data_IF_759432442552
#
_entry.id   IF_759432442552
#
_cell.length_a   1.000
_cell.length_b   1.000
_cell.length_c   1.000
_cell.angle_alpha   90.00
_cell.angle_beta   90.00
_cell.angle_gamma   90.00
#
_symmetry.space_group_name_H-M   'P 1'
#
loop_
_entity.id
_entity.type
_entity.pdbx_description
1 polymer ?
#
# COMPACT_ATOMS: atom_id res chain seq x y z
N UNK A 1 -28.05 -27.31 9.95
CA UNK A 1 -29.45 -26.15 9.58
C UNK A 1 -28.82 -24.87 9.62
N UNK A 2 -29.31 -24.11 8.28
CA UNK A 2 -29.05 -22.98 8.19
C UNK A 2 -30.27 -21.88 8.68
N UNK A 3 -29.32 -21.79 10.67
CA UNK A 3 -30.76 -20.60 10.86
C UNK A 3 -31.10 -19.63 10.01
N UNK A 4 -32.55 -19.51 9.17
CA UNK A 4 -32.34 -17.92 8.30
C UNK A 4 -32.80 -17.40 9.13
N UNK A 5 -32.26 -16.61 9.95
CA UNK A 5 -32.49 -14.99 11.13
C UNK A 5 -32.89 -14.28 10.38
N UNK A 6 -33.78 -13.79 10.32
CA UNK A 6 -34.42 -12.51 9.79
C UNK A 6 -33.25 -11.35 10.22
N UNK A 7 -33.12 -10.60 9.35
CA UNK A 7 -32.25 -9.69 8.91
C UNK A 7 -32.66 -8.83 10.55
N UNK A 8 -33.89 -8.43 11.20
CA UNK A 8 -34.31 -7.34 12.19
C UNK A 8 -33.84 -7.87 13.09
N UNK A 9 -33.99 -9.66 13.40
CA UNK A 9 -33.26 -10.08 14.79
C UNK A 9 -31.77 -9.97 14.67
N UNK A 10 -31.44 -9.98 13.97
CA UNK A 10 -29.32 -9.83 13.85
C UNK A 10 -29.11 -8.38 14.32
N UNK A 11 -30.07 -7.33 13.41
CA UNK A 11 -29.67 -6.01 14.22
C UNK A 11 -30.17 -5.87 15.73
N UNK A 12 -31.45 -6.37 15.86
CA UNK A 12 -31.73 -6.09 16.90
C UNK A 12 -30.52 -6.82 18.21
N UNK A 13 -30.10 -7.62 18.05
CA UNK A 13 -29.23 -8.69 18.90
C UNK A 13 -27.81 -7.79 18.95
N UNK A 14 -27.42 -7.85 17.96
CA UNK A 14 -26.09 -6.76 17.84
C UNK A 14 -26.28 -5.53 17.89
N UNK A 15 -27.62 -5.03 18.19
CA UNK A 15 -27.39 -3.18 18.61
C UNK A 15 -26.73 -2.34 17.04
N UNK A 16 -27.35 -2.93 15.81
CA UNK A 16 -26.88 -2.05 14.87
C UNK A 16 -27.72 -2.15 14.04
N UNK A 17 -27.90 -1.13 13.06
CA UNK A 17 -29.28 -0.50 12.13
C UNK A 17 -29.29 -1.55 10.99
N UNK A 18 -30.73 -1.97 10.76
CA UNK A 18 -30.96 -2.72 9.69
C UNK A 18 -30.27 -2.51 8.49
N UNK A 19 -29.79 -1.82 7.77
CA UNK A 19 -29.09 -1.00 6.35
C UNK A 19 -27.43 -1.68 7.29
N UNK A 20 -27.03 -1.95 8.29
CA UNK A 20 -25.88 -2.13 8.56
C UNK A 20 -25.67 -4.06 8.54
N UNK A 21 -26.30 -4.31 8.81
CA UNK A 21 -26.60 -5.73 8.87
C UNK A 21 -26.86 -6.13 7.05
N UNK A 22 -27.55 -5.41 6.17
CA UNK A 22 -27.98 -5.69 4.80
C UNK A 22 -26.62 -5.17 4.31
N UNK A 23 -26.06 -4.54 4.38
CA UNK A 23 -24.40 -3.82 3.78
C UNK A 23 -23.50 -4.97 3.78
N UNK A 24 -23.68 -5.29 4.98
CA UNK A 24 -22.62 -6.29 5.99
C UNK A 24 -23.15 -7.70 5.25
N UNK A 25 -24.16 -8.31 5.01
CA UNK A 25 -24.32 -9.28 4.24
C UNK A 25 -24.50 -9.35 2.58
N UNK A 26 -24.52 -8.13 2.17
CA UNK A 26 -24.78 -7.73 0.87
C UNK A 26 -23.22 -8.23 0.48
N UNK A 27 -22.33 -7.32 0.98
CA UNK A 27 -20.53 -7.45 1.35
C UNK A 27 -20.20 -9.01 1.28
N UNK A 28 -20.44 -9.72 2.50
CA UNK A 28 -20.59 -10.82 2.44
C UNK A 28 -20.32 -11.61 1.49
N UNK A 29 -21.78 -12.01 0.87
CA UNK A 29 -22.47 -12.63 -0.41
C UNK A 29 -21.78 -11.84 -1.66
N UNK A 30 -21.13 -10.85 -1.77
CA UNK A 30 -20.10 -10.36 -2.96
C UNK A 30 -18.74 -10.82 -3.05
N UNK A 31 -18.48 -11.11 -1.28
CA UNK A 31 -16.91 -11.29 -1.06
C UNK A 31 -16.70 -12.77 -0.94
N UNK A 32 -17.96 -13.83 -0.90
CA UNK A 32 -18.01 -15.12 -0.95
C UNK A 32 -17.68 -16.06 -1.71
N UNK A 33 -17.70 -15.58 -3.40
CA UNK A 33 -16.98 -15.34 -4.28
C UNK A 33 -15.16 -15.71 -4.71
N UNK A 34 -14.67 -15.07 -3.35
CA UNK A 34 -13.47 -14.96 -3.65
C UNK A 34 -12.68 -14.50 -2.42
N UNK A 35 -11.66 -15.42 -1.82
CA UNK A 35 -11.12 -14.74 -0.50
C UNK A 35 -10.55 -13.84 -0.65
N UNK A 36 -11.03 -12.79 -0.05
CA UNK A 36 -10.47 -11.07 0.27
C UNK A 36 -9.81 -10.90 1.44
N UNK A 37 -8.95 -10.62 1.46
CA UNK A 37 -8.34 -10.32 3.25
C UNK A 37 -8.97 -9.03 3.56
N UNK A 38 -9.22 -8.97 5.18
CA UNK A 38 -9.57 -8.22 6.05
C UNK A 38 -9.92 -6.65 5.07
N UNK A 39 -10.42 -5.81 5.80
CA UNK A 39 -10.72 -4.49 5.09
C UNK A 39 -9.11 -3.49 5.09
N UNK A 40 -8.46 -4.03 6.31
CA UNK A 40 -7.33 -3.40 7.04
C UNK A 40 -5.65 -4.09 5.87
N UNK A 41 -5.88 -4.93 4.86
CA UNK A 41 -5.40 -5.73 3.91
C UNK A 41 -5.07 -5.28 2.52
N UNK A 42 -6.47 -4.89 2.21
CA UNK A 42 -7.29 -4.12 1.29
C UNK A 42 -6.20 -2.49 0.99
N UNK A 43 -5.01 -2.63 -0.13
CA UNK A 43 -4.53 -1.09 -0.18
C UNK A 43 -5.65 -0.58 -0.94
N UNK A 44 -6.17 0.74 -0.16
CA UNK A 44 -7.38 1.44 0.16
C UNK A 44 -6.28 2.53 -1.44
N UNK A 45 -6.97 3.23 -2.32
CA UNK A 45 -6.18 4.32 -2.47
C UNK A 45 -5.99 3.88 -4.35
N UNK A 46 -5.50 4.82 -5.03
CA UNK A 46 -5.07 4.97 -6.23
C UNK A 46 -3.41 3.80 -6.52
N UNK A 47 -3.66 3.09 -7.21
CA UNK A 47 -2.12 2.08 -7.21
C UNK A 47 -0.90 3.22 -7.45
N UNK A 48 -0.15 2.68 -6.82
CA UNK A 48 0.98 3.27 -6.59
C UNK A 48 2.21 3.35 -8.20
N UNK A 49 2.74 4.35 -8.20
CA UNK A 49 3.46 4.67 -10.24
C UNK A 49 4.18 3.24 -9.89
N UNK A 50 5.09 3.36 -8.61
CA UNK A 50 6.28 2.46 -8.89
C UNK A 50 5.89 1.58 -8.73
N UNK A 51 6.00 0.00 -9.81
CA UNK A 51 5.90 -1.07 -9.34
C UNK A 51 6.97 -1.82 -8.51
N UNK A 52 6.85 -3.48 -8.19
CA UNK A 52 7.40 -4.07 -7.13
C UNK A 52 8.83 -4.15 -8.12
N UNK A 53 9.26 -4.21 -9.40
CA UNK A 53 10.45 -4.21 -10.28
C UNK A 53 11.18 -3.11 -10.46
N UNK A 54 10.19 -1.76 -10.44
CA UNK A 54 11.02 -0.40 -10.17
C UNK A 54 11.50 -0.21 -9.13
N UNK A 55 10.76 -0.75 -7.55
CA UNK A 55 11.33 -0.80 -6.29
C UNK A 55 12.76 -1.55 -6.42
N UNK A 56 12.88 -2.45 -6.60
CA UNK A 56 14.01 -4.27 -6.65
C UNK A 56 15.23 -3.04 -7.27
N UNK A 57 14.85 -2.42 -8.74
CA UNK A 57 15.77 -1.46 -9.19
C UNK A 57 16.69 -0.80 -8.31
N UNK A 58 15.63 0.32 -7.86
CA UNK A 58 15.91 1.34 -6.79
C UNK A 58 16.84 0.49 -5.79
N UNK A 59 16.46 -1.00 -5.39
CA UNK A 59 17.52 -1.10 -3.96
C UNK A 59 18.54 -1.96 -5.05
N UNK A 60 18.58 -2.38 -5.82
CA UNK A 60 19.86 -2.55 -6.50
C UNK A 60 21.02 -1.00 -6.84
N UNK A 61 20.22 0.30 -7.35
CA UNK A 61 21.07 1.20 -7.26
C UNK A 61 21.48 1.66 -6.14
N UNK A 62 21.26 1.66 -4.70
CA UNK A 62 21.37 1.79 -3.61
C UNK A 62 22.57 0.84 -2.94
N UNK A 63 22.33 -0.43 -3.55
CA UNK A 63 23.24 -1.35 -3.19
C UNK A 63 24.88 -0.96 -3.30
N UNK A 64 24.54 -1.35 -5.06
CA UNK A 64 25.88 -0.66 -5.87
C UNK A 64 26.39 0.58 -5.55
N UNK A 65 25.70 1.99 -5.34
CA UNK A 65 26.40 3.31 -4.87
C UNK A 65 25.73 4.26 -4.08
N UNK A 66 25.79 3.72 -2.87
CA UNK A 66 25.04 3.93 -1.59
C UNK A 66 24.99 5.72 -1.43
N UNK A 67 25.99 5.93 -2.27
CA UNK A 67 25.57 7.64 -1.89
C UNK A 67 25.39 8.29 -3.06
N UNK A 68 24.22 7.41 -4.10
CA UNK A 68 23.63 7.98 -5.05
C UNK A 68 22.28 8.86 -4.13
N UNK A 69 22.27 10.43 -5.13
CA UNK A 69 21.17 11.15 -4.85
C UNK A 69 19.74 10.45 -5.75
N UNK A 70 18.53 10.88 -4.68
CA UNK A 70 17.27 10.76 -5.61
C UNK A 70 17.12 11.06 -6.62
N UNK A 71 17.53 11.91 -6.96
CA UNK A 71 17.40 12.87 -8.51
C UNK A 71 18.22 12.08 -9.66
N UNK A 72 19.46 11.68 -9.23
CA UNK A 72 20.21 10.32 -10.07
C UNK A 72 19.79 9.58 -10.61
N UNK A 73 18.91 8.85 -9.32
CA UNK A 73 17.74 7.20 -9.27
C UNK A 73 16.70 7.85 -9.98
N UNK A 74 16.36 9.12 -10.10
CA UNK A 74 15.22 9.49 -10.70
C UNK A 74 15.28 9.59 -12.48
N UNK A 75 16.79 10.13 -12.76
CA UNK A 75 16.87 10.35 -13.87
C UNK A 75 17.16 8.34 -14.28
N UNK A 76 17.67 7.77 -13.96
CA UNK A 76 18.18 6.30 -14.22
C UNK A 76 16.54 5.36 -14.15
N UNK A 77 16.17 5.66 -13.32
CA UNK A 77 14.09 5.40 -13.28
C UNK A 77 13.49 5.64 -14.98
N UNK A 78 13.63 6.86 -14.96
CA UNK A 78 13.08 7.64 -16.20
C UNK A 78 14.10 6.80 -18.09
N UNK A 79 15.12 6.47 -17.55
CA UNK A 79 16.10 6.26 -18.73
C UNK A 79 16.25 4.71 -18.66
N UNK A 80 16.53 4.09 -17.87
CA UNK A 80 15.88 2.47 -17.92
C UNK A 80 15.01 1.86 -17.62
N UNK A 81 14.31 2.11 -16.54
CA UNK A 81 12.63 1.55 -16.30
C UNK A 81 11.66 2.58 -17.15
N UNK A 82 11.72 3.38 -18.07
CA UNK A 82 10.97 4.53 -18.66
C UNK A 82 9.84 4.96 -17.48
N UNK A 83 9.99 5.11 -16.25
CA UNK A 83 9.07 5.22 -14.83
C UNK A 83 9.40 7.11 -14.75
N UNK A 84 8.57 7.83 -14.72
CA UNK A 84 8.82 9.19 -14.11
C UNK A 84 7.79 9.41 -12.49
N UNK A 85 8.71 9.19 -11.79
CA UNK A 85 8.30 9.60 -10.44
C UNK A 85 9.00 10.29 -9.55
N UNK A 86 8.18 11.03 -8.75
CA UNK A 86 8.91 12.56 -8.11
C UNK A 86 9.69 11.64 -7.00
N UNK A 87 10.75 12.17 -6.77
CA UNK A 87 11.79 12.33 -5.69
C UNK A 87 10.92 12.02 -4.19
N UNK A 88 10.10 12.42 -3.83
CA UNK A 88 9.42 11.95 -2.48
C UNK A 88 9.04 10.57 -2.92
N UNK A 89 8.49 9.98 -4.25
CA UNK A 89 7.92 8.42 -4.26
C UNK A 89 9.03 7.53 -4.48
N UNK A 90 10.35 8.05 -4.95
CA UNK A 90 11.60 6.99 -4.63
C UNK A 90 12.06 7.41 -3.17
N UNK A 91 11.88 8.20 -2.56
CA UNK A 91 12.12 8.21 -1.06
C UNK A 91 11.09 7.59 -0.12
N UNK A 92 10.09 7.42 -0.22
CA UNK A 92 8.87 6.64 0.02
C UNK A 92 8.90 5.48 -0.29
N UNK A 93 9.33 4.78 -1.55
CA UNK A 93 9.69 3.56 -1.69
C UNK A 93 11.06 2.60 -1.13
N UNK A 94 11.57 3.68 -1.09
CA UNK A 94 12.87 3.28 -0.29
C UNK A 94 12.96 2.67 1.34
N UNK A 95 12.57 4.25 1.70
CA UNK A 95 11.93 4.08 3.05
C UNK A 95 10.79 2.91 3.82
N UNK A 96 10.20 2.73 2.82
CA UNK A 96 9.55 1.33 2.99
C UNK A 96 10.33 -0.02 3.35
N UNK A 97 11.32 -0.02 2.15
CA UNK A 97 12.18 -0.87 2.47
C UNK A 97 13.63 -1.28 3.55
N UNK A 98 13.01 -0.28 4.27
CA UNK A 98 13.86 -0.36 4.74
C UNK A 98 15.21 0.98 5.21
N UNK A 99 15.26 1.68 3.88
CA UNK A 99 16.30 2.66 4.10
C UNK A 99 16.25 3.98 4.75
N UNK A 100 17.02 3.94 5.50
CA UNK A 100 17.24 5.35 6.00
C UNK A 100 18.37 6.42 5.58
N UNK A 101 18.18 7.89 5.15
CA UNK A 101 19.01 9.00 5.22
C UNK A 101 19.90 9.11 5.60
N UNK A 102 21.71 9.11 5.17
CA UNK A 102 22.34 9.52 6.52
C UNK A 102 22.34 10.80 6.48
N UNK A 103 22.51 11.36 7.55
CA UNK A 103 22.18 12.61 7.99
C UNK A 103 23.74 13.26 8.19
N UNK A 104 24.58 14.35 7.73
CA UNK A 104 25.72 15.03 7.76
C UNK A 104 25.22 15.74 9.02
N UNK A 105 26.31 15.56 10.07
CA UNK A 105 25.81 16.60 11.43
C UNK A 105 26.83 17.81 11.10
N UNK A 106 26.72 18.92 10.42
CA UNK A 106 27.34 20.29 10.43
C UNK A 106 27.23 20.88 12.01
N UNK A 107 28.19 19.88 12.54
CA UNK A 107 28.81 20.15 14.19
C UNK A 107 30.22 20.18 14.29
N UNK A 108 30.48 21.06 13.31
CA UNK A 108 31.81 21.59 13.72
C UNK A 108 32.58 22.78 12.74
N UNK A 109 31.74 23.40 13.27
CA UNK A 109 32.21 24.91 12.32
C UNK A 109 32.51 26.16 13.96
#
# INVERSE_FOLDING_TARGET
QHHNRKQDEIARDLQISLSSVEKILARYRKDSQGIHPPPTLRVRGRPRILQVADVDFLVGLVQRTPDMYLHEMQEELRELCGVEASLLSIWRALRRRGFTRKRVRSDLL
#
